data_IF_289476008421
#
_entry.id   IF_289476008421
#
_cell.length_a   1.000
_cell.length_b   1.000
_cell.length_c   1.000
_cell.angle_alpha   90.00
_cell.angle_beta   90.00
_cell.angle_gamma   90.00
#
_symmetry.space_group_name_H-M   'P 1'
#
loop_
_entity.id
_entity.type
_entity.pdbx_description
1 polymer ?
#
# COMPACT_ATOMS: atom_id res chain seq x y z
N UNK A 1 -31.28 32.10 11.68
CA UNK A 1 -30.64 31.84 12.28
C UNK A 1 -30.39 30.70 11.46
N UNK A 2 -29.35 30.45 10.35
CA UNK A 2 -29.22 28.98 9.82
C UNK A 2 -29.09 28.14 10.94
N UNK A 3 -29.63 26.70 11.23
CA UNK A 3 -29.28 25.95 11.81
C UNK A 3 -28.05 25.24 11.58
N UNK A 4 -27.11 25.25 12.85
CA UNK A 4 -25.80 24.44 12.22
C UNK A 4 -26.21 23.35 12.02
N UNK A 5 -25.85 22.31 10.65
CA UNK A 5 -26.21 20.89 10.82
C UNK A 5 -25.16 20.35 10.49
N UNK A 6 -23.93 20.89 11.00
CA UNK A 6 -22.24 20.12 11.24
C UNK A 6 -22.74 20.09 12.80
N UNK A 7 -23.07 20.65 13.84
CA UNK A 7 -23.14 20.49 15.16
C UNK A 7 -23.75 18.91 15.34
N UNK A 8 -22.40 18.29 15.59
CA UNK A 8 -22.73 16.29 15.88
C UNK A 8 -22.58 15.84 14.74
N UNK A 9 -22.22 15.96 13.21
CA UNK A 9 -21.62 15.47 12.49
C UNK A 9 -20.81 14.59 12.64
N UNK A 10 -19.55 14.85 12.86
CA UNK A 10 -18.62 13.76 13.42
C UNK A 10 -18.65 13.17 14.33
N UNK A 11 -19.34 13.24 15.27
CA UNK A 11 -19.93 12.51 16.38
C UNK A 11 -20.93 11.04 15.83
N UNK A 12 -21.90 11.62 15.36
CA UNK A 12 -22.55 10.55 14.59
C UNK A 12 -21.95 9.94 13.39
N UNK A 13 -21.04 9.95 12.56
CA UNK A 13 -20.29 9.18 11.90
C UNK A 13 -19.69 7.99 12.98
N UNK A 14 -18.81 8.91 13.93
CA UNK A 14 -17.88 7.85 14.28
C UNK A 14 -18.48 6.81 14.92
N UNK A 15 -20.04 6.99 15.89
CA UNK A 15 -21.23 6.45 16.73
C UNK A 15 -21.19 4.99 15.75
N UNK A 16 -21.57 5.73 13.64
CA UNK A 16 -22.19 4.44 12.93
C UNK A 16 -21.08 3.82 13.08
N UNK A 17 -19.56 4.31 12.63
CA UNK A 17 -18.22 3.39 12.78
C UNK A 17 -18.34 2.23 13.42
N UNK A 18 -18.27 2.95 15.37
CA UNK A 18 -18.90 2.17 16.40
C UNK A 18 -19.47 0.84 16.25
N UNK A 19 -20.57 1.18 15.42
CA UNK A 19 -21.51 0.37 15.07
C UNK A 19 -21.44 -0.67 13.96
N UNK A 20 -21.01 -0.35 13.19
CA UNK A 20 -21.43 -1.12 11.33
C UNK A 20 -19.75 -1.08 10.94
N UNK A 21 -18.98 -0.67 11.23
CA UNK A 21 -17.44 -1.07 10.83
C UNK A 21 -17.65 0.21 9.63
N UNK A 22 -16.45 -0.08 8.55
CA UNK A 22 -16.31 0.71 7.77
C UNK A 22 -17.33 0.29 6.23
N UNK A 23 -17.39 -0.59 6.34
CA UNK A 23 -18.09 -1.27 5.23
C UNK A 23 -19.39 -0.96 4.61
N UNK A 24 -19.85 -0.30 5.51
CA UNK A 24 -21.20 0.72 4.87
C UNK A 24 -21.08 2.50 4.76
N UNK A 25 -19.97 3.07 4.63
CA UNK A 25 -19.36 3.86 4.35
C UNK A 25 -18.92 3.87 3.31
N UNK A 26 -18.72 4.98 2.16
CA UNK A 26 -18.43 5.21 0.77
C UNK A 26 -16.80 5.73 0.82
N UNK A 27 -16.06 5.75 0.53
CA UNK A 27 -14.55 5.97 -0.08
C UNK A 27 -14.37 7.32 0.66
N UNK A 28 -15.23 8.48 -0.17
CA UNK A 28 -15.13 9.76 0.51
C UNK A 28 -15.52 9.94 1.94
N UNK A 29 -16.85 8.73 2.58
CA UNK A 29 -17.31 8.96 4.06
C UNK A 29 -15.85 8.67 4.90
N UNK A 30 -15.14 7.75 4.44
CA UNK A 30 -14.14 7.56 5.26
C UNK A 30 -12.35 8.06 5.26
N UNK A 31 -12.60 8.79 4.59
CA UNK A 31 -11.58 9.70 3.94
C UNK A 31 -11.75 11.06 5.01
N UNK A 32 -13.22 11.65 4.90
CA UNK A 32 -13.60 12.48 6.07
C UNK A 32 -13.52 11.96 7.22
N UNK A 33 -13.84 10.93 7.76
CA UNK A 33 -13.11 10.37 9.10
C UNK A 33 -12.02 10.51 9.42
N UNK A 34 -10.91 9.73 8.74
CA UNK A 34 -9.94 10.13 8.43
C UNK A 34 -9.27 11.13 9.30
N UNK A 35 -9.52 12.44 8.57
CA UNK A 35 -9.54 13.69 8.33
C UNK A 35 -9.96 14.79 9.61
N UNK A 36 -10.93 13.97 10.38
CA UNK A 36 -11.42 13.91 11.52
C UNK A 36 -10.51 14.41 12.90
N UNK A 37 -9.51 13.36 12.67
CA UNK A 37 -8.02 13.22 13.13
C UNK A 37 -7.20 14.75 13.33
N UNK A 38 -6.58 15.09 12.10
CA UNK A 38 -5.66 16.37 11.40
C UNK A 38 -6.25 17.22 11.86
N UNK A 39 -7.81 17.48 11.91
CA UNK A 39 -8.29 18.75 11.35
C UNK A 39 -9.31 18.69 12.42
N UNK A 40 -9.04 19.75 13.48
CA UNK A 40 -9.39 20.26 14.53
C UNK A 40 -11.33 20.60 14.66
N UNK A 41 -10.98 21.66 13.80
CA UNK A 41 -12.44 22.07 14.00
C UNK A 41 -12.77 22.32 12.17
N UNK A 42 -13.93 22.53 11.59
CA UNK A 42 -14.32 22.75 10.27
C UNK A 42 -15.01 21.80 9.93
N UNK A 43 -15.65 21.56 8.68
CA UNK A 43 -16.39 20.64 8.03
C UNK A 43 -14.73 20.03 6.61
N UNK A 44 -15.01 18.19 7.14
CA UNK A 44 -13.72 17.72 6.07
C UNK A 44 -14.28 17.24 4.98
N UNK A 45 -15.41 17.20 5.19
CA UNK A 45 -16.78 16.87 3.89
C UNK A 45 -16.26 17.18 2.56
N UNK A 46 -16.22 18.44 2.13
CA UNK A 46 -15.56 18.96 1.02
C UNK A 46 -14.16 18.84 0.49
N UNK A 47 -13.37 19.01 1.30
CA UNK A 47 -11.60 18.08 1.53
C UNK A 47 -11.71 16.71 0.98
N UNK A 48 -12.96 15.42 1.41
CA UNK A 48 -12.53 14.43 0.95
C UNK A 48 -12.73 14.26 -0.43
N UNK A 49 -14.44 15.05 -0.53
CA UNK A 49 -14.58 15.12 -2.23
C UNK A 49 -13.67 15.24 -3.08
N UNK A 50 -12.98 16.69 -2.80
CA UNK A 50 -11.61 16.95 -3.28
C UNK A 50 -10.22 16.32 -3.76
N UNK A 51 -9.71 15.38 -2.89
CA UNK A 51 -9.50 13.90 -2.81
C UNK A 51 -9.80 12.96 -3.53
N UNK A 52 -11.08 12.75 -3.35
CA UNK A 52 -11.54 11.72 -4.29
C UNK A 52 -11.49 12.04 -6.09
N UNK A 53 -11.92 13.43 -6.07
CA UNK A 53 -12.06 13.77 -7.41
C UNK A 53 -10.42 14.10 -7.88
N UNK A 54 -9.57 14.15 -7.58
CA UNK A 54 -8.08 14.52 -7.66
C UNK A 54 -7.63 13.02 -8.27
N UNK A 55 -8.06 12.43 -7.60
CA UNK A 55 -7.17 10.79 -7.04
C UNK A 55 -7.91 9.55 -7.94
N UNK A 56 -8.98 10.37 -7.77
CA UNK A 56 -10.28 9.01 -8.32
C UNK A 56 -10.57 7.52 -7.68
N UNK A 57 -9.53 7.30 -6.40
CA UNK A 57 -9.95 6.20 -5.61
C UNK A 57 -9.39 6.64 -4.22
N UNK A 58 -9.86 5.58 -3.04
CA UNK A 58 -9.43 5.80 -1.75
C UNK A 58 -7.85 5.33 -1.58
N UNK A 59 -7.66 4.18 -2.55
CA UNK A 59 -5.98 3.37 -2.73
C UNK A 59 -4.84 4.89 -3.58
N UNK A 60 -5.61 5.41 -3.83
CA UNK A 60 -5.15 6.65 -5.27
C UNK A 60 -4.58 7.67 -4.36
N UNK A 61 -5.36 8.05 -3.24
CA UNK A 61 -5.25 9.02 -2.09
C UNK A 61 -4.29 8.79 -1.16
N UNK A 62 -4.39 7.73 -0.72
CA UNK A 62 -3.45 6.38 0.34
C UNK A 62 -2.03 6.29 -0.11
N UNK A 63 -2.03 6.33 -1.42
CA UNK A 63 -0.36 5.97 -2.09
C UNK A 63 0.02 7.28 -2.61
N UNK A 64 -0.72 8.63 -2.45
CA UNK A 64 -0.14 10.16 -3.07
C UNK A 64 0.97 10.28 -2.12
N UNK A 65 1.89 10.71 -2.65
CA UNK A 65 3.21 12.25 -1.83
C UNK A 65 2.43 13.09 -0.57
N UNK A 66 2.80 13.51 0.15
CA UNK A 66 2.29 14.19 1.21
C UNK A 66 2.38 15.81 0.34
N UNK A 67 3.33 16.37 -0.78
CA UNK A 67 2.82 17.31 -1.61
C UNK A 67 2.29 17.18 -2.40
N UNK A 68 1.83 16.18 -3.30
CA UNK A 68 0.63 15.84 -3.91
C UNK A 68 -0.37 15.77 -3.61
N UNK A 69 -0.85 15.50 -1.86
CA UNK A 69 -1.77 15.81 -0.94
C UNK A 69 -2.14 17.01 -0.54
N UNK A 70 -0.68 18.11 -0.55
CA UNK A 70 -0.96 19.36 -0.36
C UNK A 70 -1.33 20.44 -1.07
N UNK A 71 -1.29 19.60 -2.73
CA UNK A 71 -2.13 20.32 -3.67
C UNK A 71 -3.56 20.47 -3.55
N UNK A 72 -3.97 19.63 -2.99
CA UNK A 72 -5.34 20.01 -2.63
C UNK A 72 -5.79 20.75 -1.86
N UNK A 73 -6.96 21.95 -2.11
CA UNK A 73 -7.59 22.92 -1.12
C UNK A 73 -8.53 22.30 0.10
N UNK A 74 -7.50 22.37 1.43
CA UNK A 74 -8.33 22.33 2.46
C UNK A 74 -6.79 20.94 2.96
N UNK A 75 -6.38 20.52 2.04
CA UNK A 75 -5.38 19.48 3.31
C UNK A 75 -3.94 20.51 3.57
N UNK A 76 -3.73 20.56 4.51
CA UNK A 76 -2.50 20.95 5.50
C UNK A 76 -1.37 19.82 5.59
N UNK A 77 -0.90 19.94 5.88
CA UNK A 77 1.04 19.39 6.28
C UNK A 77 0.12 18.05 7.11
N UNK A 78 -0.95 18.60 8.38
CA UNK A 78 -1.03 17.02 9.40
C UNK A 78 -2.12 16.10 8.45
N UNK A 79 -2.96 16.75 7.70
CA UNK A 79 -3.52 16.21 6.85
C UNK A 79 -2.83 14.75 6.03
N UNK A 80 -1.86 16.13 5.21
CA UNK A 80 -0.87 14.94 4.50
C UNK A 80 -0.23 13.60 5.31
N UNK A 81 0.45 14.37 6.75
CA UNK A 81 0.89 13.08 7.27
C UNK A 81 0.04 12.13 7.94
N UNK A 82 -1.07 12.59 8.29
CA UNK A 82 -1.65 11.29 8.78
C UNK A 82 -2.04 10.16 7.62
N UNK A 83 -2.89 10.66 6.15
CA UNK A 83 -2.92 10.01 5.65
C UNK A 83 -1.76 9.38 4.65
N UNK A 84 -0.28 9.61 5.16
CA UNK A 84 0.38 8.86 4.94
C UNK A 84 0.71 7.80 5.89
N UNK A 85 0.92 8.18 7.17
CA UNK A 85 0.88 7.08 8.30
C UNK A 85 0.03 6.01 8.20
N UNK A 86 -1.06 6.57 7.60
CA UNK A 86 -2.14 5.24 7.49
C UNK A 86 -1.64 4.28 6.72
N UNK A 87 -1.21 5.05 5.34
CA UNK A 87 -0.85 4.50 4.33
C UNK A 87 0.74 3.27 5.05
N UNK A 88 1.74 3.60 5.53
CA UNK A 88 2.60 2.83 5.70
C UNK A 88 2.26 2.18 7.27
N UNK A 89 1.57 2.07 7.83
CA UNK A 89 0.95 1.50 8.70
C UNK A 89 0.15 0.41 8.34
N UNK A 90 -0.41 0.82 7.48
CA UNK A 90 -0.60 -0.91 6.24
C UNK A 90 -0.22 -1.41 5.87
N UNK A 91 1.00 -0.97 5.29
CA UNK A 91 1.50 -1.70 4.64
C UNK A 91 2.98 -2.42 5.81
N UNK A 92 3.34 -1.84 6.62
CA UNK A 92 4.01 -2.26 7.86
C UNK A 92 3.23 -3.51 8.82
N UNK A 93 1.62 -3.77 8.69
CA UNK A 93 0.89 -4.62 9.46
C UNK A 93 0.75 -5.72 8.10
N UNK A 94 0.82 -5.29 7.08
CA UNK A 94 0.79 -6.43 5.92
C UNK A 94 2.07 -7.25 5.84
N UNK A 95 2.93 -6.22 6.02
CA UNK A 95 4.29 -6.99 6.10
C UNK A 95 4.80 -8.38 7.28
N UNK A 96 3.97 -7.75 8.97
CA UNK A 96 3.98 -8.56 9.63
C UNK A 96 2.82 -9.57 9.75
N UNK A 97 1.98 -9.46 9.24
CA UNK A 97 1.10 -10.66 8.71
C UNK A 97 1.85 -11.86 7.68
N UNK A 98 2.82 -11.18 6.54
CA UNK A 98 3.30 -12.18 5.78
C UNK A 98 4.57 -12.94 6.26
N UNK A 99 5.02 -12.32 7.64
CA UNK A 99 6.10 -12.89 8.29
C UNK A 99 5.23 -13.91 9.24
N UNK A 100 4.05 -13.80 9.44
CA UNK A 100 3.64 -14.92 9.99
C UNK A 100 3.49 -15.93 9.20
N UNK A 101 2.59 -15.78 8.08
CA UNK A 101 2.09 -16.51 7.44
C UNK A 101 3.59 -17.61 6.88
N UNK A 102 4.68 -16.67 6.43
CA UNK A 102 6.04 -17.36 5.93
C UNK A 102 5.99 -18.60 6.34
N UNK A 103 5.87 -18.63 8.01
CA UNK A 103 5.73 -20.09 8.76
C UNK A 103 5.36 -21.06 8.24
N UNK A 104 4.33 -20.99 7.44
CA UNK A 104 3.57 -22.07 7.27
C UNK A 104 2.98 -22.42 5.59
N UNK A 105 3.50 -21.47 4.66
CA UNK A 105 3.40 -21.47 3.30
C UNK A 105 4.34 -21.59 2.46
N UNK A 106 3.85 -22.98 1.67
CA UNK A 106 4.59 -23.54 0.53
C UNK A 106 4.45 -22.41 -0.63
N UNK A 107 5.50 -21.74 -1.31
CA UNK A 107 5.25 -20.70 -2.93
C UNK A 107 5.07 -21.97 -4.00
N UNK A 108 4.23 -22.99 -3.95
CA UNK A 108 3.75 -23.93 -4.77
C UNK A 108 2.65 -23.96 -6.13
N UNK A 109 1.99 -22.45 -6.07
CA UNK A 109 0.85 -21.50 -7.16
C UNK A 109 0.78 -20.51 -7.01
N UNK A 110 0.60 -19.75 -8.06
CA UNK A 110 0.82 -18.68 -8.42
C UNK A 110 0.20 -17.77 -7.58
N UNK A 111 -1.37 -18.22 -6.68
CA UNK A 111 -1.62 -17.36 -5.62
C UNK A 111 -0.98 -16.98 -4.74
N UNK A 112 0.03 -18.31 -3.95
CA UNK A 112 0.39 -17.97 -2.70
C UNK A 112 1.93 -17.20 -2.80
N UNK A 113 2.45 -17.43 -4.20
CA UNK A 113 3.53 -16.35 -4.33
C UNK A 113 3.14 -15.33 -4.51
N UNK A 114 2.21 -14.66 -5.14
CA UNK A 114 1.26 -13.34 -4.89
C UNK A 114 1.07 -13.28 -3.89
N UNK A 115 0.55 -13.87 -2.94
CA UNK A 115 0.19 -13.43 -1.48
C UNK A 115 1.49 -13.25 -0.15
N UNK A 116 2.53 -14.13 -0.95
CA UNK A 116 4.33 -13.44 -0.20
C UNK A 116 4.80 -12.30 -0.94
N UNK A 117 4.81 -12.16 -2.51
CA UNK A 117 5.33 -10.84 -2.72
C UNK A 117 4.57 -9.87 -2.83
N UNK A 118 3.33 -9.72 -3.26
CA UNK A 118 2.67 -7.99 -3.03
C UNK A 118 2.61 -7.71 -1.68
N UNK A 119 2.46 -8.01 -0.57
CA UNK A 119 2.63 -7.40 0.49
C UNK A 119 4.19 -6.29 0.90
N UNK A 120 5.23 -7.13 0.08
CA UNK A 120 6.48 -7.05 -0.15
C UNK A 120 6.76 -5.99 -0.51
N UNK A 121 6.09 -5.47 -1.73
CA UNK A 121 6.75 -4.82 -2.82
C UNK A 121 4.94 -3.61 -3.00
N UNK A 122 4.30 -3.57 -2.21
CA UNK A 122 3.58 -2.69 -2.73
C UNK A 122 3.79 -0.78 -2.04
N UNK A 123 4.29 -1.08 -0.45
CA UNK A 123 5.31 -0.34 -0.25
C UNK A 123 6.39 0.27 -1.18
N UNK A 124 6.56 -0.19 -1.87
CA UNK A 124 7.82 -0.32 -2.56
C UNK A 124 7.66 1.25 -3.82
N UNK A 125 8.46 2.60 -3.36
CA UNK A 125 8.19 3.54 -4.41
C UNK A 125 8.91 3.05 -5.59
N UNK A 126 10.09 2.72 -5.54
CA UNK A 126 11.09 2.66 -7.05
C UNK A 126 10.62 0.77 -7.50
N UNK A 127 11.13 0.71 -8.54
CA UNK A 127 11.25 -0.46 -9.37
C UNK A 127 12.02 -1.52 -8.12
N UNK A 128 11.90 -2.04 -7.94
CA UNK A 128 12.42 -3.42 -7.12
C UNK A 128 12.04 -4.63 -7.41
N UNK A 129 13.23 -5.81 -7.72
CA UNK A 129 12.87 -7.07 -8.38
C UNK A 129 13.71 -7.98 -6.86
N UNK A 130 12.68 -8.67 -6.53
CA UNK A 130 13.04 -9.83 -5.54
C UNK A 130 13.37 -11.04 -5.86
N UNK A 131 13.63 -12.00 -5.38
CA UNK A 131 13.67 -13.66 -5.39
C UNK A 131 13.76 -13.96 -4.15
N UNK A 132 12.76 -15.38 -4.29
CA UNK A 132 12.73 -16.22 -2.86
C UNK A 132 13.17 -17.32 -3.28
N UNK A 133 14.43 -17.81 -2.65
CA UNK A 133 14.69 -19.40 -2.72
C UNK A 133 13.64 -20.41 -1.98
N UNK A 134 13.27 -21.15 -2.65
CA UNK A 134 12.44 -22.48 -1.86
C UNK A 134 13.20 -23.62 -2.01
N UNK A 135 12.86 -24.23 -1.27
CA UNK A 135 13.34 -26.31 -1.23
C UNK A 135 12.24 -26.76 -1.90
N UNK A 136 12.67 -28.11 -2.09
CA UNK A 136 11.71 -28.92 -3.20
C UNK A 136 10.31 -28.86 -2.72
N UNK A 137 10.11 -28.93 -1.23
CA UNK A 137 8.57 -28.94 -0.81
C UNK A 137 8.02 -27.42 -1.15
N UNK A 138 8.71 -26.76 -1.77
CA UNK A 138 8.29 -24.84 -2.04
C UNK A 138 8.39 -23.76 -0.84
N UNK A 139 9.06 -24.65 0.64
CA UNK A 139 9.15 -23.78 1.29
C UNK A 139 9.76 -22.61 1.42
N UNK A 140 9.91 -21.21 1.56
CA UNK A 140 11.22 -20.36 1.76
C UNK A 140 11.74 -20.55 2.32
N UNK A 141 13.07 -20.71 1.56
CA UNK A 141 14.30 -20.74 2.66
C UNK A 141 15.27 -19.44 2.48
N UNK A 142 15.09 -18.66 1.70
CA UNK A 142 15.61 -16.69 1.51
C UNK A 142 15.11 -16.02 1.18
N UNK A 143 14.29 -14.47 1.51
CA UNK A 143 14.02 -13.80 0.10
C UNK A 143 14.99 -12.53 0.24
N UNK A 144 15.53 -12.34 -0.47
CA UNK A 144 16.33 -11.34 -1.43
C UNK A 144 16.29 -10.00 -2.18
N UNK A 145 16.53 -8.75 -2.01
CA UNK A 145 16.42 -8.06 -3.47
C UNK A 145 17.52 -8.51 -4.30
N UNK A 146 17.13 -8.52 -5.57
CA UNK A 146 18.27 -8.40 -6.42
C UNK A 146 18.71 -7.47 -7.12
N UNK A 147 17.62 -6.50 -7.56
CA UNK A 147 17.76 -5.26 -7.91
C UNK A 147 16.91 -4.29 -7.73
N UNK A 148 17.10 -2.96 -7.68
CA UNK A 148 15.95 -2.23 -7.07
C UNK A 148 17.08 -0.79 -8.11
N UNK A 149 16.27 -0.08 -8.86
CA UNK A 149 16.45 1.13 -9.63
C UNK A 149 15.34 2.10 -9.86
N UNK A 150 15.47 3.00 -10.39
CA UNK A 150 14.73 4.43 -10.48
C UNK A 150 14.66 4.61 -12.26
N UNK A 151 13.43 4.69 -12.97
CA UNK A 151 13.53 5.27 -14.27
C UNK A 151 14.18 4.69 -15.31
N UNK A 152 15.12 4.12 -15.06
CA UNK A 152 16.13 3.11 -16.32
C UNK A 152 16.14 1.67 -15.70
N UNK A 153 15.24 0.90 -16.59
CA UNK A 153 15.58 -0.63 -16.57
C UNK A 153 16.36 -1.47 -15.46
N UNK A 154 15.50 -1.97 -15.01
CA UNK A 154 16.03 -2.82 -13.54
C UNK A 154 16.95 -3.80 -14.41
N UNK A 155 17.98 -3.98 -14.54
CA UNK A 155 18.98 -4.88 -14.93
C UNK A 155 18.97 -6.42 -14.03
N UNK A 156 18.53 -7.40 -14.81
CA UNK A 156 18.48 -8.63 -13.99
C UNK A 156 19.83 -9.08 -13.71
N UNK A 157 20.49 -9.43 -12.53
CA UNK A 157 21.39 -10.65 -12.60
C UNK A 157 21.11 -11.39 -12.22
N UNK A 158 21.21 -12.63 -13.18
CA UNK A 158 21.08 -14.02 -13.14
C UNK A 158 22.39 -14.28 -12.23
N UNK A 159 23.05 -14.10 -12.35
CA UNK A 159 24.54 -14.52 -11.68
C UNK A 159 24.09 -14.29 -9.71
N UNK A 160 23.72 -13.19 -9.67
CA UNK A 160 22.90 -13.05 -8.05
C UNK A 160 22.11 -14.37 -7.75
N UNK A 161 21.35 -13.95 -8.69
CA UNK A 161 19.85 -15.48 -8.71
C UNK A 161 20.67 -16.75 -8.76
N UNK A 162 21.70 -16.94 -9.17
CA UNK A 162 21.72 -18.38 -9.32
C UNK A 162 22.64 -18.47 -7.87
N UNK A 163 23.86 -17.67 -7.56
CA UNK A 163 24.54 -17.81 -6.71
C UNK A 163 23.82 -17.88 -5.16
N UNK A 164 22.53 -17.06 -5.34
CA UNK A 164 21.60 -16.90 -4.11
C UNK A 164 21.29 -18.19 -3.91
N UNK A 165 20.76 -19.11 -5.57
CA UNK A 165 20.28 -20.41 -4.91
C UNK A 165 21.33 -21.29 -4.76
N UNK A 166 22.54 -21.52 -5.28
CA UNK A 166 23.47 -22.05 -4.54
C UNK A 166 23.27 -22.31 -3.20
N UNK A 167 23.58 -21.47 -2.79
CA UNK A 167 24.33 -20.54 -1.13
C UNK A 167 22.81 -21.02 -0.40
N UNK A 168 21.81 -20.55 -0.69
CA UNK A 168 20.40 -21.45 0.25
C UNK A 168 20.04 -22.65 -0.28
N UNK A 169 21.03 -23.90 -0.63
CA UNK A 169 20.44 -24.89 -1.36
C UNK A 169 19.11 -24.80 -1.88
N UNK A 170 18.63 -24.26 -2.78
CA UNK A 170 17.32 -23.89 -2.83
C UNK A 170 16.99 -24.80 -4.62
N UNK A 171 16.08 -25.07 -4.87
CA UNK A 171 15.46 -26.49 -5.47
C UNK A 171 14.51 -25.70 -6.48
N UNK A 172 14.44 -24.43 -5.90
CA UNK A 172 13.51 -23.47 -6.99
C UNK A 172 13.53 -22.12 -6.62
N UNK A 173 13.50 -20.87 -7.67
CA UNK A 173 13.86 -19.55 -7.10
C UNK A 173 11.99 -19.31 -8.07
N UNK A 174 11.47 -18.65 -6.88
CA UNK A 174 9.89 -17.94 -7.18
C UNK A 174 10.62 -15.74 -7.29
N UNK A 175 10.27 -15.22 -8.47
CA UNK A 175 10.94 -13.67 -8.94
C UNK A 175 9.58 -13.04 -9.04
N UNK A 176 9.69 -11.73 -8.58
CA UNK A 176 8.74 -10.42 -8.24
C UNK A 176 9.08 -9.26 -8.92
N UNK A 177 8.71 -8.48 -9.56
CA UNK A 177 9.25 -7.39 -9.88
C UNK A 177 8.12 -6.48 -10.04
N UNK A 178 8.08 -5.56 -9.21
CA UNK A 178 7.69 -4.05 -9.41
C UNK A 178 7.68 -3.15 -10.22
N UNK A 179 6.48 -2.47 -11.83
CA UNK A 179 7.29 -2.06 -12.59
C UNK A 179 6.57 -0.85 -12.46
N UNK A 180 7.34 0.18 -12.77
CA UNK A 180 6.31 1.68 -12.94
C UNK A 180 5.65 1.83 -14.43
N UNK A 181 5.14 2.18 -14.87
CA UNK A 181 4.34 2.43 -16.01
C UNK A 181 4.66 3.87 -16.26
N UNK A 182 5.17 4.37 -17.21
CA UNK A 182 5.64 5.73 -17.96
C UNK A 182 3.89 6.16 -18.39
N UNK A 183 2.78 6.56 -17.96
CA UNK A 183 1.37 6.79 -18.22
C UNK A 183 1.47 8.37 -17.26
N UNK A 184 0.36 8.88 -18.22
CA UNK A 184 -0.12 10.13 -17.30
C UNK A 184 -0.37 9.77 -16.03
N UNK A 185 -1.01 8.92 -15.48
CA UNK A 185 -1.19 8.03 -14.40
C UNK A 185 0.09 6.79 -14.15
N UNK A 186 0.91 7.00 -12.98
CA UNK A 186 1.55 6.03 -13.25
C UNK A 186 0.61 4.45 -12.24
N UNK A 187 0.39 3.54 -13.42
CA UNK A 187 0.12 2.60 -12.64
C UNK A 187 0.98 1.52 -11.86
N UNK A 188 1.23 1.05 -11.11
CA UNK A 188 1.92 0.29 -10.29
C UNK A 188 1.65 -1.33 -11.21
N UNK A 189 2.60 -2.43 -11.38
CA UNK A 189 2.28 -3.73 -12.06
C UNK A 189 3.27 -4.55 -10.87
N UNK A 190 2.96 -5.68 -10.36
CA UNK A 190 3.39 -6.70 -9.96
C UNK A 190 3.73 -7.47 -10.91
N UNK A 191 4.65 -8.13 -11.58
CA UNK A 191 5.31 -9.63 -12.59
C UNK A 191 5.77 -10.42 -11.55
N UNK A 192 5.08 -11.83 -11.38
CA UNK A 192 5.69 -12.80 -10.97
C UNK A 192 5.89 -13.50 -12.03
#
# INVERSE_FOLDING_TARGET
MPENHHVGHRQRMLDKFRRFGLEIFSDHEVLEMLLYFAVRQGDTNPTAHRLMQRFGSLHAVLEATEDELQTVEGVGPRSAELLHLCFALFHRYQADVAKMEQFTDKLNTYDRIGAYFVPQLCAEREEVLLAAYVDGAGRVLKCEEIARGGHARVQVDSYKIARGALMAGAAGVALAHIIRTARRHPRRRILI
#
